data_IF_992620584943
#
_entry.id   IF_992620584943
#
_cell.length_a   1.000
_cell.length_b   1.000
_cell.length_c   1.000
_cell.angle_alpha   90.00
_cell.angle_beta   90.00
_cell.angle_gamma   90.00
#
_symmetry.space_group_name_H-M   'P 1'
#
loop_
_entity.id
_entity.type
_entity.pdbx_description
1 polymer ?
#
# COMPACT_ATOMS: atom_id res chain seq x y z
N UNK A 1 -19.75 -1.89 -13.50
CA UNK A 1 -19.70 -3.33 -14.31
C UNK A 1 -18.47 -3.87 -12.99
N UNK A 2 -19.10 -4.80 -12.49
CA UNK A 2 -18.02 -5.31 -11.15
C UNK A 2 -17.90 -6.72 -11.64
N UNK A 3 -16.44 -6.63 -11.95
CA UNK A 3 -15.70 -7.38 -12.23
C UNK A 3 -15.33 -8.89 -11.59
N UNK A 4 -16.49 -9.67 -10.90
CA UNK A 4 -15.96 -10.52 -10.34
C UNK A 4 -16.11 -11.76 -11.63
N UNK A 5 -14.58 -11.98 -11.51
CA UNK A 5 -14.42 -13.32 -12.14
C UNK A 5 -13.21 -13.64 -10.87
N UNK A 6 -13.65 -15.39 -10.54
CA UNK A 6 -12.93 -15.88 -9.32
C UNK A 6 -12.10 -16.81 -10.00
N UNK A 7 -11.05 -16.21 -9.82
CA UNK A 7 -9.29 -17.29 -9.70
C UNK A 7 -8.15 -16.42 -10.87
N UNK A 8 -8.02 -14.74 -10.76
CA UNK A 8 -7.44 -14.06 -11.69
C UNK A 8 -6.60 -13.65 -10.20
N UNK A 9 -5.12 -13.63 -10.40
CA UNK A 9 -4.24 -12.96 -9.00
C UNK A 9 -4.70 -11.40 -9.00
N UNK A 10 -4.61 -10.57 -8.13
CA UNK A 10 -4.61 -9.44 -7.73
C UNK A 10 -3.56 -8.66 -8.24
N UNK A 11 -4.08 -7.70 -9.64
CA UNK A 11 -3.25 -7.08 -10.26
C UNK A 11 -2.79 -5.69 -9.29
N UNK A 12 -1.36 -5.52 -10.04
CA UNK A 12 -0.62 -4.49 -9.37
C UNK A 12 -1.41 -3.31 -8.73
N UNK A 13 -2.49 -2.56 -9.51
CA UNK A 13 -3.51 -1.59 -8.93
C UNK A 13 -4.19 -1.96 -7.99
N UNK A 14 -4.60 -3.35 -7.97
CA UNK A 14 -5.71 -3.75 -6.49
C UNK A 14 -4.80 -4.11 -5.37
N UNK A 15 -3.56 -4.27 -5.49
CA UNK A 15 -2.60 -4.93 -4.54
C UNK A 15 -2.16 -3.54 -3.76
N UNK A 16 -1.33 -2.16 -4.59
CA UNK A 16 -1.00 -1.26 -4.08
C UNK A 16 -2.54 -0.45 -3.34
N UNK A 17 -3.95 -0.59 -3.70
CA UNK A 17 -5.23 0.17 -3.40
C UNK A 17 -4.88 -0.61 -1.96
N UNK A 18 -5.20 -2.42 -1.77
CA UNK A 18 -4.99 -2.67 -0.30
C UNK A 18 -4.01 -2.40 0.27
N UNK A 19 -2.70 -1.89 0.22
CA UNK A 19 -1.98 -1.91 1.06
C UNK A 19 -2.09 -0.10 1.46
N UNK A 20 -2.54 0.78 0.73
CA UNK A 20 -2.87 1.99 1.15
C UNK A 20 -4.25 1.92 1.87
N UNK A 21 -5.21 0.97 1.85
CA UNK A 21 -6.56 1.06 2.63
C UNK A 21 -6.12 0.21 3.85
N UNK A 22 -5.50 -0.63 3.84
CA UNK A 22 -4.20 -0.99 5.09
C UNK A 22 -3.71 0.05 5.83
N UNK A 23 -2.95 0.78 5.38
CA UNK A 23 -2.02 1.59 6.02
C UNK A 23 -3.45 2.75 6.95
N UNK A 24 -3.86 3.02 5.88
CA UNK A 24 -4.88 3.98 6.81
C UNK A 24 -6.19 3.12 7.16
N UNK A 25 -6.33 2.65 7.67
CA UNK A 25 -7.12 1.37 8.59
C UNK A 25 -8.30 0.82 7.76
N UNK A 26 -8.44 1.55 6.84
CA UNK A 26 -10.00 1.67 6.05
C UNK A 26 -10.10 0.12 5.30
N UNK A 27 -9.42 -0.76 5.27
CA UNK A 27 -9.20 -2.15 4.63
C UNK A 27 -10.84 -2.59 4.61
N UNK A 28 -11.49 -2.81 3.34
CA UNK A 28 -12.67 -3.64 3.60
C UNK A 28 -12.37 -5.18 3.51
N UNK A 29 -13.34 -5.98 4.40
CA UNK A 29 -13.06 -7.26 4.21
C UNK A 29 -13.18 -8.32 3.30
N UNK A 30 -13.93 -7.53 2.11
CA UNK A 30 -14.08 -8.09 0.71
C UNK A 30 -12.69 -7.94 0.00
N UNK A 31 -11.72 -7.09 0.03
CA UNK A 31 -10.30 -6.57 -0.51
C UNK A 31 -9.91 -7.62 0.52
N UNK A 32 -10.01 -8.12 1.65
CA UNK A 32 -8.66 -8.57 2.84
C UNK A 32 -9.14 -10.19 2.22
N UNK A 33 -10.26 -10.57 1.97
CA UNK A 33 -10.18 -11.96 1.13
C UNK A 33 -10.08 -12.44 0.08
N UNK A 34 -10.25 -10.95 -0.73
CA UNK A 34 -9.56 -11.74 -1.98
C UNK A 34 -8.26 -11.92 -2.13
N UNK A 35 -7.51 -10.36 -1.60
CA UNK A 35 -5.93 -10.47 -1.12
C UNK A 35 -4.95 -11.72 -0.78
N UNK A 36 -6.11 -12.45 0.36
CA UNK A 36 -5.56 -13.91 1.16
C UNK A 36 -5.75 -14.77 -0.02
N UNK A 37 -6.97 -14.80 -0.77
CA UNK A 37 -7.40 -15.99 -1.48
C UNK A 37 -6.81 -16.00 -2.59
N UNK A 38 -6.47 -15.12 -3.17
CA UNK A 38 -5.93 -15.15 -4.95
C UNK A 38 -4.58 -14.50 -5.23
N UNK A 39 -4.43 -14.36 -4.05
CA UNK A 39 -2.96 -13.32 -3.89
C UNK A 39 -1.63 -14.26 -3.23
N UNK A 40 -0.60 -14.14 -3.42
CA UNK A 40 0.38 -14.53 -2.77
C UNK A 40 1.44 -13.46 -1.59
N UNK A 41 0.90 -14.17 -0.11
CA UNK A 41 1.32 -13.51 0.73
C UNK A 41 3.07 -12.89 0.66
N UNK A 42 3.70 -13.48 0.11
CA UNK A 42 5.16 -13.01 -0.29
C UNK A 42 5.25 -11.38 -1.07
N UNK A 43 3.76 -11.00 -2.00
CA UNK A 43 3.89 -9.83 -2.92
C UNK A 43 3.28 -8.32 -1.61
N UNK A 44 2.73 -8.89 -1.19
CA UNK A 44 1.97 -7.83 -0.24
C UNK A 44 3.30 -7.52 0.65
N UNK A 45 4.03 -8.47 1.49
CA UNK A 45 4.96 -7.94 2.49
C UNK A 45 5.55 -7.18 1.53
N UNK A 46 6.76 -7.68 0.52
CA UNK A 46 7.59 -6.69 -0.28
C UNK A 46 7.14 -5.40 -0.81
N UNK A 47 5.89 -5.52 -1.17
CA UNK A 47 5.01 -4.07 -1.50
C UNK A 47 4.71 -3.35 -0.69
N UNK A 48 4.85 -3.83 0.58
CA UNK A 48 4.44 -3.02 1.40
C UNK A 48 5.35 -2.56 2.17
N UNK A 49 6.42 -3.59 2.26
CA UNK A 49 7.73 -3.19 3.15
C UNK A 49 8.28 -1.48 2.32
N UNK A 50 8.20 -1.92 0.97
CA UNK A 50 8.66 -1.07 -0.21
C UNK A 50 7.74 0.37 -0.07
N UNK A 51 6.57 0.37 -0.15
CA UNK A 51 5.55 1.32 0.65
C UNK A 51 6.35 2.08 1.75
N UNK A 52 6.66 1.20 2.81
CA UNK A 52 6.72 1.90 4.10
C UNK A 52 8.14 2.77 4.42
N UNK A 53 8.97 2.14 3.23
CA UNK A 53 10.39 2.46 3.38
C UNK A 53 9.97 4.58 2.30
N UNK A 54 9.63 3.90 1.16
CA UNK A 54 9.73 5.22 0.72
C UNK A 54 8.62 6.45 1.63
N UNK A 55 7.43 5.88 2.37
CA UNK A 55 7.13 6.54 3.16
C UNK A 55 7.78 7.54 4.48
N UNK A 56 9.12 6.42 4.63
CA UNK A 56 9.87 6.87 5.45
C UNK A 56 10.61 8.37 5.17
N UNK A 57 11.12 7.96 3.62
CA UNK A 57 12.37 8.54 3.23
C UNK A 57 11.25 10.33 2.84
N UNK A 58 10.32 9.92 2.20
CA UNK A 58 9.22 11.37 2.31
C UNK A 58 9.49 11.99 3.74
N UNK A 59 9.15 11.07 4.94
CA UNK A 59 8.75 12.24 6.23
C UNK A 59 10.30 12.71 6.29
N UNK A 60 10.80 11.98 6.47
CA UNK A 60 12.63 12.82 6.50
C UNK A 60 12.69 13.87 5.41
N UNK A 61 12.67 13.95 4.55
CA UNK A 61 12.67 15.21 3.61
C UNK A 61 11.76 16.04 3.85
N UNK A 62 10.77 15.91 4.13
CA UNK A 62 9.38 17.05 4.36
C UNK A 62 10.53 17.44 5.77
N UNK A 63 10.69 16.78 6.82
CA UNK A 63 11.63 17.52 8.21
C UNK A 63 13.01 17.74 7.65
N UNK A 64 13.95 17.33 6.55
CA UNK A 64 14.99 18.44 6.39
C UNK A 64 14.60 19.19 5.17
N UNK A 65 13.22 19.63 4.59
CA UNK A 65 13.00 20.62 4.18
C UNK A 65 12.25 21.77 5.05
N UNK A 66 11.84 21.33 6.28
CA UNK A 66 11.15 22.42 7.39
C UNK A 66 11.75 23.27 7.75
N UNK A 67 13.36 22.21 8.59
CA UNK A 67 14.39 22.87 9.11
C UNK A 67 14.93 23.75 8.01
N UNK A 68 15.11 23.29 6.80
CA UNK A 68 15.64 24.12 5.67
C UNK A 68 14.94 25.84 5.98
N UNK A 69 13.97 25.35 6.00
CA UNK A 69 13.06 26.70 5.47
C UNK A 69 12.92 27.35 6.97
N UNK A 70 13.49 26.86 7.87
CA UNK A 70 13.10 27.34 9.18
C UNK A 70 14.67 28.36 10.05
N UNK A 71 15.64 27.36 9.24
CA UNK A 71 17.04 27.87 9.64
C UNK A 71 17.22 29.29 8.50
N UNK A 72 17.03 29.25 7.40
CA UNK A 72 16.81 30.57 6.55
C UNK A 72 16.25 32.05 7.57
#
# INVERSE_FOLDING_TARGET
MDDHSPGKPPTFWQMLQSILAAAFGVQSGKNRARDFTYGKASHFIVLGTLFTLVFILVLVGLVQLALHLTAR
#
